data_IF_327543805327
#
_entry.id   IF_327543805327
#
_cell.length_a   1.000
_cell.length_b   1.000
_cell.length_c   1.000
_cell.angle_alpha   90.00
_cell.angle_beta   90.00
_cell.angle_gamma   90.00
#
_symmetry.space_group_name_H-M   'P 1'
#
loop_
_entity.id
_entity.type
_entity.pdbx_description
1 polymer ?
#
# COMPACT_ATOMS: atom_id res chain seq x y z
N UNK A 1 -3.65 17.35 -21.59
CA UNK A 1 -4.37 15.96 -21.16
C UNK A 1 -3.18 15.09 -21.67
N UNK A 2 -2.06 14.94 -21.29
CA UNK A 2 -0.98 13.58 -21.60
C UNK A 2 -1.45 12.67 -20.89
N UNK A 3 -2.08 11.67 -21.66
CA UNK A 3 -2.31 10.17 -21.54
C UNK A 3 -1.40 9.75 -20.25
N UNK A 4 -1.79 9.02 -19.34
CA UNK A 4 -1.25 7.79 -18.48
C UNK A 4 -0.76 6.62 -19.02
N UNK A 5 0.56 7.15 -20.13
CA UNK A 5 1.00 6.27 -20.47
C UNK A 5 1.58 4.96 -19.68
N UNK A 6 0.96 3.72 -19.99
CA UNK A 6 1.11 2.60 -18.75
C UNK A 6 2.51 2.07 -19.21
N UNK A 7 3.36 2.47 -18.23
CA UNK A 7 4.72 2.21 -17.69
C UNK A 7 5.42 0.63 -18.12
N UNK A 8 4.36 -0.06 -17.56
CA UNK A 8 4.21 -1.66 -18.09
C UNK A 8 3.38 -1.76 -19.58
N UNK A 9 4.33 -2.26 -20.28
CA UNK A 9 3.08 -2.88 -21.81
C UNK A 9 2.08 -3.37 -20.23
N UNK A 10 0.87 -4.28 -20.87
CA UNK A 10 -0.54 -4.81 -20.47
C UNK A 10 0.06 -5.81 -20.44
N UNK A 11 1.13 -6.53 -19.42
CA UNK A 11 1.05 -8.06 -18.99
C UNK A 11 -0.27 -8.30 -18.28
N UNK A 12 -0.75 -8.99 -19.05
CA UNK A 12 -2.47 -9.52 -18.62
C UNK A 12 -2.23 -10.75 -17.59
N UNK A 13 -1.36 -10.40 -16.28
CA UNK A 13 -1.08 -11.16 -15.06
C UNK A 13 -2.77 -11.67 -14.78
N UNK A 14 -3.10 -12.95 -14.41
CA UNK A 14 -3.91 -13.94 -14.30
C UNK A 14 -4.08 -14.05 -13.21
N UNK A 15 -4.46 -14.04 -12.42
CA UNK A 15 -4.75 -14.15 -10.93
C UNK A 15 -5.99 -14.41 -10.48
N UNK A 16 -6.80 -15.77 -9.92
CA UNK A 16 -8.29 -15.75 -9.93
C UNK A 16 -8.45 -16.17 -7.96
N UNK A 17 -8.53 -14.42 -6.83
CA UNK A 17 -8.44 -14.33 -6.05
C UNK A 17 -9.61 -15.32 -5.52
N UNK A 18 -11.19 -15.20 -6.05
CA UNK A 18 -12.21 -15.70 -5.61
C UNK A 18 -12.67 -16.84 -5.93
N UNK A 19 -11.54 -17.72 -6.92
CA UNK A 19 -11.66 -18.88 -7.22
C UNK A 19 -10.56 -20.07 -6.14
N UNK A 20 -9.12 -18.98 -6.31
CA UNK A 20 -7.52 -19.78 -5.54
C UNK A 20 -8.36 -19.80 -4.44
N UNK A 21 -8.59 -20.76 -3.41
CA UNK A 21 -8.84 -20.31 -1.90
C UNK A 21 -7.69 -20.65 -1.10
N UNK A 22 -6.49 -21.18 -1.59
CA UNK A 22 -5.40 -21.70 -1.04
C UNK A 22 -4.04 -20.93 -0.36
N UNK A 23 -4.53 -19.34 -0.83
CA UNK A 23 -3.30 -18.35 -0.64
C UNK A 23 -3.63 -18.20 0.81
N UNK A 24 -4.44 -18.17 1.50
CA UNK A 24 -4.85 -17.66 3.20
C UNK A 24 -4.63 -19.23 4.01
N UNK A 25 -3.72 -20.34 3.17
CA UNK A 25 -3.36 -21.11 4.28
C UNK A 25 -2.09 -20.80 4.75
N UNK A 26 -2.01 -21.12 6.02
CA UNK A 26 -0.60 -20.33 7.23
C UNK A 26 0.78 -20.68 6.09
N UNK A 27 1.57 -20.06 5.98
CA UNK A 27 2.96 -20.34 5.61
C UNK A 27 3.11 -20.19 4.37
N UNK A 28 1.91 -19.75 3.58
CA UNK A 28 1.95 -19.65 1.97
C UNK A 28 2.10 -18.15 1.59
N UNK A 29 2.27 -17.20 2.15
CA UNK A 29 2.00 -15.51 2.25
C UNK A 29 3.60 -15.60 2.55
N UNK A 30 3.81 -15.95 3.35
CA UNK A 30 5.68 -16.01 4.10
C UNK A 30 6.84 -16.53 3.21
N UNK A 31 6.30 -17.98 2.99
CA UNK A 31 7.13 -18.31 1.89
C UNK A 31 7.16 -17.84 0.50
N UNK A 32 6.20 -17.60 -0.33
CA UNK A 32 6.01 -16.11 -1.17
C UNK A 32 6.83 -15.15 -1.01
N UNK A 33 6.44 -14.13 -0.19
CA UNK A 33 7.57 -13.01 0.50
C UNK A 33 8.78 -13.21 0.70
N UNK A 34 9.17 -14.37 1.16
CA UNK A 34 10.40 -14.42 0.70
C UNK A 34 11.01 -15.64 -0.13
N UNK A 35 10.27 -15.79 -1.17
CA UNK A 35 10.72 -16.07 -2.73
C UNK A 35 11.03 -14.56 -3.24
N UNK A 36 10.18 -13.86 -3.30
CA UNK A 36 10.13 -12.25 -3.27
C UNK A 36 11.22 -11.48 -3.37
N UNK A 37 11.77 -11.67 -1.84
CA UNK A 37 12.92 -11.29 -1.04
C UNK A 37 14.07 -11.60 -1.65
N UNK A 38 14.64 -12.79 -1.65
CA UNK A 38 15.48 -13.66 -2.41
C UNK A 38 15.80 -12.88 -3.76
N UNK A 39 14.93 -13.02 -4.58
CA UNK A 39 14.88 -12.22 -6.10
C UNK A 39 15.27 -10.33 -6.02
N UNK A 40 14.40 -9.93 -4.93
CA UNK A 40 14.47 -8.53 -4.49
C UNK A 40 16.36 -8.06 -4.05
N UNK A 41 16.75 -9.20 -3.53
CA UNK A 41 18.29 -9.53 -3.42
C UNK A 41 19.24 -9.22 -3.85
N UNK A 42 18.89 -10.47 -5.36
CA UNK A 42 19.40 -10.77 -6.24
C UNK A 42 19.60 -9.59 -7.38
N UNK A 43 18.07 -8.66 -7.90
CA UNK A 43 18.09 -7.65 -8.61
C UNK A 43 17.92 -6.37 -7.67
N UNK A 44 18.51 -5.67 -7.61
CA UNK A 44 19.03 -4.51 -6.58
C UNK A 44 17.88 -3.31 -7.96
N UNK A 45 16.35 -2.60 -7.85
CA UNK A 45 15.95 -2.02 -8.60
C UNK A 45 17.13 -0.90 -8.87
N UNK A 46 17.49 -0.77 -10.42
CA UNK A 46 17.76 0.28 -11.26
C UNK A 46 17.18 1.26 -11.51
N UNK A 47 16.01 1.07 -11.69
CA UNK A 47 15.31 1.63 -12.24
C UNK A 47 13.94 2.45 -10.56
N UNK A 48 14.01 4.38 -10.47
CA UNK A 48 12.77 4.53 -9.74
C UNK A 48 11.81 4.51 -10.45
N UNK A 49 10.62 3.70 -9.73
CA UNK A 49 9.71 3.48 -10.45
C UNK A 49 8.54 4.83 -10.55
N UNK A 50 9.28 5.36 -9.19
CA UNK A 50 8.34 6.95 -9.74
C UNK A 50 9.09 8.01 -10.42
N UNK A 51 10.23 7.83 -11.27
CA UNK A 51 10.67 8.88 -12.07
C UNK A 51 10.05 9.37 -13.20
N UNK A 52 8.61 8.51 -13.04
CA UNK A 52 7.45 9.29 -14.34
C UNK A 52 6.87 10.43 -13.66
N UNK A 53 6.73 10.25 -12.31
CA UNK A 53 6.24 12.00 -11.14
C UNK A 53 6.96 12.81 -11.21
N UNK A 54 6.70 13.96 -11.48
CA UNK A 54 7.65 14.73 -11.40
C UNK A 54 7.64 15.00 -9.28
N UNK A 55 8.86 15.45 -9.24
CA UNK A 55 8.56 15.85 -7.28
C UNK A 55 7.52 16.87 -7.32
N UNK A 56 6.65 16.38 -6.46
CA UNK A 56 5.95 17.89 -5.79
C UNK A 56 6.66 18.90 -5.51
N UNK A 57 6.36 20.19 -5.70
CA UNK A 57 7.04 22.00 -5.91
C UNK A 57 5.85 22.07 -4.91
N UNK A 58 6.94 22.03 -3.42
CA UNK A 58 5.84 22.58 -2.36
C UNK A 58 6.43 24.44 -2.33
N UNK A 59 7.03 25.05 -2.82
CA UNK A 59 7.26 26.40 -3.00
C UNK A 59 6.40 27.12 -3.18
N UNK A 60 5.29 26.66 -4.55
CA UNK A 60 3.95 27.63 -4.76
C UNK A 60 2.94 27.86 -3.43
N UNK A 61 3.00 26.79 -2.31
CA UNK A 61 2.43 26.51 -1.42
C UNK A 61 3.05 26.83 0.09
N UNK A 62 3.99 27.78 -0.32
CA UNK A 62 4.87 28.43 1.12
C UNK A 62 4.05 29.76 1.22
N UNK A 63 3.46 29.79 2.27
CA UNK A 63 3.05 31.33 2.67
C UNK A 63 4.23 31.86 3.44
N UNK A 64 3.85 33.61 3.46
CA UNK A 64 5.27 33.83 3.92
C UNK A 64 5.38 33.50 5.07
N UNK A 65 4.40 33.56 6.63
CA UNK A 65 4.59 33.22 7.30
C UNK A 65 5.05 31.57 7.59
N UNK A 66 4.76 30.52 6.90
CA UNK A 66 5.34 29.44 6.89
C UNK A 66 7.39 29.27 6.41
N UNK A 67 7.16 30.32 5.13
CA UNK A 67 8.83 31.03 5.17
C UNK A 67 9.81 31.51 6.36
N UNK A 68 9.00 32.35 7.28
CA UNK A 68 9.62 32.99 7.98
C UNK A 68 9.97 31.90 9.44
N UNK A 69 8.58 30.90 9.45
CA UNK A 69 8.97 29.92 10.45
C UNK A 69 10.32 29.03 9.53
N UNK A 70 9.99 28.62 8.55
CA UNK A 70 11.29 27.58 8.34
C UNK A 70 12.22 28.21 8.37
N UNK A 71 13.28 29.47 8.36
CA UNK A 71 14.33 30.63 7.95
C UNK A 71 14.46 30.25 10.14
N UNK A 72 13.12 30.82 10.90
CA UNK A 72 13.47 30.40 12.25
C UNK A 72 14.01 29.18 13.12
N UNK A 73 13.41 27.84 12.46
CA UNK A 73 13.69 26.94 12.84
C UNK A 73 14.95 26.34 12.40
N UNK A 74 15.29 26.77 10.90
CA UNK A 74 16.99 26.97 10.41
C UNK A 74 17.73 27.59 10.89
N UNK A 75 17.88 28.68 11.74
CA UNK A 75 18.34 29.34 12.37
C UNK A 75 18.19 29.06 13.92
N UNK A 76 17.25 27.87 14.00
CA UNK A 76 17.39 27.33 15.66
C UNK A 76 17.10 28.02 16.93
N UNK A 77 16.01 29.30 16.51
CA UNK A 77 15.38 30.00 17.28
C UNK A 77 14.45 29.86 17.87
N UNK A 78 14.56 29.54 19.19
CA UNK A 78 13.21 29.60 20.28
C UNK A 78 11.98 30.36 19.43
N UNK A 79 10.99 29.76 20.38
CA UNK A 79 9.88 30.82 19.61
C UNK A 79 9.29 31.97 20.59
N UNK A 80 8.98 33.11 20.10
CA UNK A 80 8.67 33.65 20.77
C UNK A 80 7.22 33.50 21.82
N UNK A 81 7.57 33.52 23.59
CA UNK A 81 6.78 33.51 24.30
C UNK A 81 5.79 34.53 23.88
N UNK A 82 3.93 34.33 23.99
CA UNK A 82 3.22 35.20 23.93
C UNK A 82 3.04 35.73 25.11
N UNK A 83 3.26 37.36 25.34
CA UNK A 83 3.58 38.22 26.51
C UNK A 83 1.16 38.29 26.72
N UNK A 84 1.36 37.64 27.64
CA UNK A 84 0.03 37.92 29.01
C UNK A 84 -0.27 39.11 29.08
N UNK A 85 0.97 40.09 29.46
CA UNK A 85 0.84 41.64 30.30
C UNK A 85 -0.26 42.70 30.18
N UNK A 86 0.20 42.40 28.33
CA UNK A 86 -1.24 43.25 27.81
C UNK A 86 -2.71 42.98 28.44
N UNK A 87 -3.29 41.78 29.13
CA UNK A 87 -3.93 41.48 29.25
C UNK A 87 -4.58 41.52 30.57
N UNK A 88 -3.37 42.02 31.22
CA UNK A 88 -3.45 42.07 32.80
C UNK A 88 -3.06 43.60 33.13
N UNK A 89 -3.72 44.54 34.14
CA UNK A 89 -3.60 45.72 34.94
C UNK A 89 -2.24 45.36 35.83
N UNK A 90 -1.05 45.46 35.12
CA UNK A 90 -0.27 45.30 36.54
C UNK A 90 0.57 46.78 36.77
N UNK A 91 0.65 47.52 38.04
CA UNK A 91 1.39 48.08 38.29
C UNK A 91 2.68 48.68 37.77
N UNK A 92 3.24 49.80 37.73
CA UNK A 92 4.64 49.39 37.82
C UNK A 92 5.56 49.13 38.46
N UNK A 93 6.67 48.27 38.27
CA UNK A 93 7.38 47.62 39.68
C UNK A 93 7.96 48.30 40.57
N UNK A 94 8.42 48.33 41.48
CA UNK A 94 8.53 48.88 42.76
C UNK A 94 9.58 49.51 42.84
N UNK A 95 10.61 49.21 41.41
CA UNK A 95 11.54 49.96 40.99
C UNK A 95 11.62 51.25 39.73
N UNK A 96 9.93 50.82 39.43
CA UNK A 96 9.90 52.02 38.26
C UNK A 96 9.04 53.01 38.81
N UNK A 97 8.71 52.86 39.94
CA UNK A 97 7.20 53.96 40.71
C UNK A 97 7.90 55.34 40.60
N UNK A 98 9.16 55.85 41.02
CA UNK A 98 9.48 56.83 40.31
C UNK A 98 9.44 57.55 38.64
N UNK A 99 9.57 56.42 37.75
CA UNK A 99 9.58 56.35 36.18
C UNK A 99 8.59 56.82 36.00
N UNK A 100 8.24 58.13 35.12
CA UNK A 100 7.16 58.76 34.30
C UNK A 100 6.28 58.04 33.44
N UNK A 101 7.19 56.95 32.92
CA UNK A 101 7.07 56.60 31.58
C UNK A 101 6.50 55.17 31.77
N UNK A 102 6.84 54.40 32.86
CA UNK A 102 6.06 53.12 33.37
C UNK A 102 4.56 53.25 33.39
N UNK A 103 4.73 54.54 34.36
CA UNK A 103 3.03 55.06 34.42
C UNK A 103 2.11 55.16 33.05
N UNK A 104 3.23 55.48 32.52
CA UNK A 104 1.83 56.08 30.93
C UNK A 104 1.95 55.03 30.26
N UNK A 105 2.70 53.91 30.63
CA UNK A 105 2.24 52.67 30.00
C UNK A 105 1.26 52.13 30.59
N UNK A 106 1.11 52.16 31.83
CA UNK A 106 -0.07 51.12 32.79
C UNK A 106 -1.03 52.20 32.07
N UNK A 107 -1.01 53.55 32.01
CA UNK A 107 -2.26 54.28 32.12
C UNK A 107 -3.00 53.66 30.70
N UNK A 108 -2.16 54.05 29.78
CA UNK A 108 -2.29 53.76 27.86
C UNK A 108 -2.61 52.33 27.65
N UNK A 109 -2.20 51.37 28.33
CA UNK A 109 -2.76 49.77 28.86
C UNK A 109 -3.90 49.87 29.33
N UNK A 110 -4.34 50.62 30.53
CA UNK A 110 -5.81 50.59 31.12
C UNK A 110 -6.59 51.27 30.34
N UNK A 111 -6.06 52.28 29.37
CA UNK A 111 -6.89 52.83 28.73
C UNK A 111 -7.41 52.05 27.09
N UNK A 112 -6.38 50.81 26.56
CA UNK A 112 -6.99 50.39 25.41
C UNK A 112 -7.78 48.91 25.93
N UNK A 113 -7.56 48.36 27.66
CA UNK A 113 -8.79 47.38 28.18
C UNK A 113 -9.65 47.80 28.04
N UNK A 114 -9.87 49.56 28.63
CA UNK A 114 -11.62 49.52 28.97
C UNK A 114 -12.09 49.90 27.51
N UNK A 115 -11.69 49.81 26.33
CA UNK A 115 -12.35 50.10 25.04
C UNK A 115 -12.22 48.89 24.42
N UNK A 116 -11.04 47.79 24.66
CA UNK A 116 -11.68 46.24 24.55
C UNK A 116 -12.29 45.79 24.97
N UNK A 117 -13.29 46.37 26.34
CA UNK A 117 -14.55 45.28 27.02
C UNK A 117 -15.39 46.14 26.64
N UNK A 118 -15.54 47.81 26.12
CA UNK A 118 -16.91 48.15 25.81
C UNK A 118 -17.18 47.81 24.49
N UNK A 119 -16.03 46.94 23.52
CA UNK A 119 -16.33 46.18 22.48
C UNK A 119 -16.47 44.82 22.73
N UNK A 120 -16.38 44.46 23.65
CA UNK A 120 -16.76 43.00 23.89
C UNK A 120 -18.10 42.97 24.58
N UNK A 121 -18.53 44.02 24.97
CA UNK A 121 -19.98 44.29 25.37
C UNK A 121 -20.85 44.13 24.22
N UNK A 122 -20.28 45.11 23.42
CA UNK A 122 -21.02 45.14 22.03
C UNK A 122 -20.91 43.70 21.29
N UNK A 123 -19.79 42.98 21.12
CA UNK A 123 -19.87 41.83 20.90
C UNK A 123 -20.68 40.62 21.19
N UNK A 124 -20.72 40.58 22.90
CA UNK A 124 -21.75 39.57 23.77
C UNK A 124 -23.29 39.94 23.65
N UNK A 125 -23.40 41.76 23.17
CA UNK A 125 -24.61 41.79 22.58
C UNK A 125 -25.31 41.23 21.63
N UNK A 126 -24.63 41.20 20.37
CA UNK A 126 -24.43 41.25 19.16
C UNK A 126 -24.57 39.46 19.16
N UNK A 127 -23.98 38.44 20.38
CA UNK A 127 -23.45 37.13 20.08
C UNK A 127 -25.22 36.79 20.79
N UNK A 128 -25.37 37.29 21.68
CA UNK A 128 -27.20 37.17 22.16
C UNK A 128 -27.72 37.27 21.39
N UNK A 129 -27.88 38.20 20.86
CA UNK A 129 -29.31 38.13 19.60
C UNK A 129 -29.53 37.26 18.58
N UNK A 130 -27.86 37.11 18.04
CA UNK A 130 -27.71 36.28 16.49
C UNK A 130 -27.34 35.18 17.03
N UNK A 131 -26.27 34.57 18.09
CA UNK A 131 -25.81 33.71 18.09
C UNK A 131 -26.52 32.50 18.16
N UNK A 132 -27.92 32.45 18.48
CA UNK A 132 -28.58 30.82 18.68
C UNK A 132 -29.14 30.89 17.14
N UNK A 133 -29.72 31.76 16.58
CA UNK A 133 -30.43 31.45 15.13
C UNK A 133 -28.95 31.34 14.10
N UNK A 134 -27.71 32.01 13.81
CA UNK A 134 -26.82 31.17 13.12
C UNK A 134 -26.61 30.44 13.06
N UNK A 135 -26.29 29.38 14.97
CA UNK A 135 -25.66 28.21 15.18
C UNK A 135 -26.70 27.46 14.72
N UNK A 136 -27.67 27.71 14.71
CA UNK A 136 -29.24 26.77 14.09
C UNK A 136 -28.61 26.40 12.61
N UNK A 137 -28.61 27.27 11.75
CA UNK A 137 -28.24 27.71 10.43
C UNK A 137 -26.79 27.09 9.81
N UNK A 138 -25.79 27.30 11.06
CA UNK A 138 -24.68 26.03 10.96
C UNK A 138 -24.67 24.85 11.12
N UNK A 139 -25.40 24.19 12.05
CA UNK A 139 -25.81 23.15 12.50
C UNK A 139 -26.27 21.92 11.32
N UNK A 140 -27.94 23.15 10.52
CA UNK A 140 -28.27 22.66 9.41
C UNK A 140 -27.25 22.75 7.70
N UNK A 141 -26.55 23.28 7.76
CA UNK A 141 -25.54 22.95 6.77
C UNK A 141 -24.58 22.09 6.99
N UNK A 142 -24.15 21.79 8.32
CA UNK A 142 -23.04 20.67 8.92
C UNK A 142 -23.79 18.97 8.47
N UNK A 143 -25.20 19.51 8.89
CA UNK A 143 -26.02 18.16 9.08
C UNK A 143 -26.29 17.61 7.51
N UNK A 144 -26.69 18.79 6.45
CA UNK A 144 -26.79 18.88 5.13
C UNK A 144 -24.92 18.07 4.32
N UNK A 145 -24.13 18.88 4.49
CA UNK A 145 -22.77 17.93 4.57
C UNK A 145 -22.62 16.53 4.82
N UNK A 146 -22.84 16.40 5.88
CA UNK A 146 -22.44 14.96 6.64
C UNK A 146 -23.61 14.13 5.35
N UNK A 147 -25.09 14.18 4.89
CA UNK A 147 -25.61 13.46 4.09
C UNK A 147 -25.24 13.35 2.85
N UNK A 148 -24.20 14.64 2.20
CA UNK A 148 -23.74 14.23 1.09
C UNK A 148 -22.77 13.63 1.00
N UNK A 149 -21.96 13.65 1.93
CA UNK A 149 -20.63 12.44 2.19
C UNK A 149 -21.05 11.04 2.30
N UNK A 150 -22.24 11.55 3.09
CA UNK A 150 -22.85 9.84 3.08
C UNK A 150 -23.36 9.10 2.14
N UNK A 151 -23.83 9.86 0.87
CA UNK A 151 -24.68 9.63 -0.46
C UNK A 151 -23.59 9.25 -1.11
N UNK A 152 -22.55 9.99 -1.49
CA UNK A 152 -21.61 9.61 -2.26
C UNK A 152 -20.64 8.31 -2.04
N UNK A 153 -20.02 8.34 -0.60
CA UNK A 153 -19.99 7.22 0.13
C UNK A 153 -20.88 6.12 0.15
N UNK A 154 -21.61 6.05 -0.07
CA UNK A 154 -22.93 4.85 -0.31
C UNK A 154 -22.76 4.68 -2.07
N UNK A 155 -22.86 5.41 -2.98
CA UNK A 155 -22.02 5.11 -4.39
C UNK A 155 -21.46 4.40 -4.32
N UNK A 156 -19.94 4.96 -3.61
CA UNK A 156 -18.91 3.97 -4.34
C UNK A 156 -18.92 2.48 -3.59
N UNK A 157 -19.35 2.86 -2.43
CA UNK A 157 -19.50 1.00 -1.88
C UNK A 157 -20.48 0.23 -2.86
N UNK A 158 -21.44 0.68 -3.29
CA UNK A 158 -22.40 -0.09 -4.34
C UNK A 158 -20.99 0.05 -5.56
N UNK A 159 -20.57 1.21 -6.43
CA UNK A 159 -19.68 0.31 -7.79
C UNK A 159 -18.81 -0.43 -7.05
N UNK A 160 -17.82 -0.09 -5.90
CA UNK A 160 -17.37 -1.59 -5.76
C UNK A 160 -17.57 -3.17 -5.55
N UNK A 161 -18.87 -2.95 -4.60
CA UNK A 161 -19.60 -4.02 -4.42
C UNK A 161 -19.96 -4.72 -6.21
N UNK A 162 -20.60 -3.65 -7.11
CA UNK A 162 -20.81 -3.99 -8.50
C UNK A 162 -19.83 -5.05 -9.35
N UNK A 163 -18.60 -4.33 -9.20
CA UNK A 163 -17.33 -4.50 -9.56
C UNK A 163 -16.60 -5.60 -9.18
N UNK A 164 -17.41 -5.81 -7.84
CA UNK A 164 -16.29 -7.49 -6.85
C UNK A 164 -17.43 -7.98 -7.26
N UNK A 165 -18.39 -8.21 -7.57
CA UNK A 165 -19.79 -9.04 -8.10
C UNK A 165 -19.52 -9.72 -9.29
N UNK A 166 -19.28 -8.91 -10.40
CA UNK A 166 -19.25 -8.74 -11.43
C UNK A 166 -17.78 -9.94 -11.91
N UNK A 167 -16.67 -9.38 -11.15
CA UNK A 167 -15.11 -10.26 -10.93
C UNK A 167 -15.17 -11.62 -10.57
N UNK A 168 -16.05 -11.39 -9.37
CA UNK A 168 -16.17 -13.33 -8.85
C UNK A 168 -17.03 -13.92 -10.09
N UNK A 169 -18.31 -13.85 -10.41
CA UNK A 169 -18.55 -14.26 -11.58
C UNK A 169 -17.84 -14.89 -12.49
N UNK A 170 -17.07 -13.48 -13.04
CA UNK A 170 -16.10 -13.60 -14.31
C UNK A 170 -15.43 -15.04 -14.00
N UNK A 171 -14.66 -14.83 -12.40
CA UNK A 171 -13.01 -15.78 -12.00
C UNK A 171 -13.55 -17.38 -11.87
N UNK A 172 -14.95 -17.27 -10.94
CA UNK A 172 -15.79 -18.97 -10.98
C UNK A 172 -15.91 -19.27 -11.95
N UNK A 173 -16.58 -18.67 -13.66
CA UNK A 173 -16.70 -19.19 -14.63
C UNK A 173 -15.28 -19.65 -15.22
N UNK A 174 -14.23 -18.53 -15.32
CA UNK A 174 -12.56 -19.29 -15.77
C UNK A 174 -12.48 -20.71 -15.30
N UNK A 175 -12.72 -20.28 -13.75
CA UNK A 175 -12.19 -21.33 -13.03
C UNK A 175 -12.89 -22.94 -12.72
N UNK A 176 -13.75 -22.58 -13.45
CA UNK A 176 -14.71 -24.03 -14.00
C UNK A 176 -14.26 -24.69 -14.93
N UNK A 177 -13.92 -24.05 -15.98
CA UNK A 177 -12.99 -23.91 -17.13
C UNK A 177 -11.88 -24.71 -17.23
N UNK A 178 -11.06 -24.14 -16.12
CA UNK A 178 -9.76 -24.64 -15.62
C UNK A 178 -9.70 -25.83 -15.02
N UNK A 179 -11.17 -26.32 -13.96
CA UNK A 179 -10.91 -27.32 -13.42
C UNK A 179 -11.25 -28.43 -14.36
N UNK A 180 -12.48 -28.08 -15.53
CA UNK A 180 -12.79 -28.79 -16.34
C UNK A 180 -11.57 -29.65 -17.23
N UNK A 181 -10.75 -28.65 -17.82
CA UNK A 181 -9.55 -29.01 -18.37
C UNK A 181 -8.46 -29.40 -17.92
N UNK A 182 -8.63 -29.34 -16.36
CA UNK A 182 -7.47 -30.29 -15.32
C UNK A 182 -7.73 -31.59 -15.50
N UNK A 183 -9.05 -31.64 -15.61
CA UNK A 183 -9.68 -33.10 -15.31
C UNK A 183 -9.66 -33.87 -16.84
N UNK A 184 -9.73 -33.36 -17.93
CA UNK A 184 -9.28 -33.73 -19.24
C UNK A 184 -7.40 -33.98 -19.44
N UNK A 185 -6.87 -33.35 -18.60
CA UNK A 185 -5.40 -33.63 -19.08
C UNK A 185 -4.60 -34.71 -18.50
N UNK A 186 -4.68 -35.39 -17.20
CA UNK A 186 -4.74 -36.64 -16.66
C UNK A 186 -5.27 -37.81 -17.43
N UNK A 187 -6.75 -37.18 -18.62
CA UNK A 187 -7.38 -38.63 -19.00
C UNK A 187 -6.79 -38.01 -20.32
N UNK A 188 -6.30 -37.31 -21.17
CA UNK A 188 -5.16 -37.30 -22.19
C UNK A 188 -3.96 -38.09 -22.36
N UNK A 189 -2.77 -37.53 -21.03
CA UNK A 189 -2.09 -37.90 -20.72
C UNK A 189 -1.94 -39.79 -20.57
N UNK A 190 -3.52 -40.13 -19.99
CA UNK A 190 -3.45 -41.63 -19.98
C UNK A 190 -3.77 -42.50 -21.07
N UNK A 191 -4.55 -42.36 -21.87
CA UNK A 191 -4.40 -42.57 -23.20
C UNK A 191 -3.22 -42.66 -24.15
N UNK A 192 -2.28 -41.82 -23.76
CA UNK A 192 -0.44 -42.01 -24.04
C UNK A 192 0.13 -42.92 -23.26
N UNK A 193 0.07 -43.12 -22.25
CA UNK A 193 0.19 -44.21 -21.21
C UNK A 193 0.16 -45.41 -21.57
N UNK A 194 -1.82 -45.43 -21.68
CA UNK A 194 -1.88 -46.56 -21.60
C UNK A 194 -2.05 -47.37 -23.20
N UNK A 195 -2.12 -46.67 -24.29
CA UNK A 195 -1.48 -46.90 -25.33
C UNK A 195 -0.28 -47.71 -25.56
N UNK A 196 0.55 -47.00 -24.68
CA UNK A 196 2.20 -47.19 -24.74
C UNK A 196 1.97 -49.11 -23.85
N UNK A 197 1.38 -48.51 -22.79
CA UNK A 197 1.08 -49.96 -22.01
C UNK A 197 0.38 -51.17 -23.29
N UNK A 198 -0.84 -51.15 -23.76
CA UNK A 198 -1.00 -51.98 -24.32
C UNK A 198 -0.49 -52.35 -25.73
N UNK A 199 0.74 -51.25 -26.10
CA UNK A 199 2.04 -51.93 -27.32
C UNK A 199 2.98 -52.47 -26.72
N UNK A 200 2.96 -52.41 -25.84
CA UNK A 200 3.71 -53.80 -24.79
C UNK A 200 3.45 -54.95 -24.58
N UNK A 201 2.02 -55.06 -24.19
CA UNK A 201 1.05 -56.28 -23.72
C UNK A 201 0.00 -56.77 -25.36
N UNK A 202 -0.10 -56.65 -26.25
CA UNK A 202 0.27 -57.07 -27.01
C UNK A 202 1.25 -58.26 -27.58
N UNK A 203 0.51 -59.72 -27.47
CA UNK A 203 1.24 -60.93 -27.53
C UNK A 203 1.84 -60.92 -29.43
N UNK A 204 2.77 -60.77 -29.14
CA UNK A 204 3.64 -60.80 -31.04
C UNK A 204 3.26 -62.32 -31.08
N UNK A 205 2.51 -62.90 -31.67
CA UNK A 205 1.72 -63.83 -32.30
C UNK A 205 3.32 -64.72 -33.25
N UNK A 206 4.01 -65.27 -32.60
CA UNK A 206 5.22 -65.78 -33.41
C UNK A 206 4.81 -66.66 -34.56
N UNK A 207 4.92 -66.66 -35.78
CA UNK A 207 5.44 -67.90 -36.61
C UNK A 207 4.30 -68.17 -37.97
N UNK A 208 4.42 -67.69 -39.00
CA UNK A 208 4.24 -68.67 -40.20
C UNK A 208 5.29 -67.92 -41.53
N UNK A 209 6.13 -67.26 -41.69
CA UNK A 209 7.59 -67.20 -42.82
C UNK A 209 8.74 -67.81 -42.42
N UNK A 210 9.49 -68.30 -42.93
CA UNK A 210 10.98 -69.18 -42.44
C UNK A 210 11.80 -67.78 -42.84
N UNK A 211 13.07 -67.98 -42.08
CA UNK A 211 14.37 -67.44 -42.44
C UNK A 211 14.67 -67.66 -43.74
N UNK A 212 15.84 -66.47 -44.66
CA UNK A 212 17.09 -66.20 -44.02
C UNK A 212 18.32 -65.28 -43.25
N UNK A 213 18.46 -65.15 -42.34
CA UNK A 213 19.95 -64.95 -41.92
C UNK A 213 20.53 -63.65 -43.25
N UNK A 214 21.03 -62.57 -42.02
CA UNK A 214 21.98 -61.62 -42.72
C UNK A 214 22.84 -61.58 -41.41
N UNK A 215 24.11 -61.00 -40.71
CA UNK A 215 24.95 -61.59 -39.80
C UNK A 215 24.98 -59.87 -39.08
N UNK A 216 25.41 -60.28 -37.71
CA UNK A 216 25.94 -59.24 -36.81
C UNK A 216 27.30 -59.02 -36.64
N UNK A 217 27.88 -58.50 -36.92
CA UNK A 217 29.39 -58.03 -36.38
C UNK A 217 29.51 -56.67 -35.68
N UNK A 218 30.42 -57.03 -34.17
CA UNK A 218 30.29 -56.09 -32.98
C UNK A 218 31.63 -55.17 -33.18
N UNK A 219 31.26 -54.06 -32.93
CA UNK A 219 32.03 -53.25 -32.37
C UNK A 219 32.75 -53.09 -31.48
N UNK A 220 33.77 -53.68 -30.58
CA UNK A 220 34.08 -53.38 -29.31
C UNK A 220 33.95 -51.60 -28.85
N UNK A 221 34.34 -50.88 -27.92
CA UNK A 221 35.57 -51.39 -27.07
C UNK A 221 34.84 -49.70 -26.31
N UNK A 222 35.63 -50.03 -24.61
CA UNK A 222 35.19 -50.19 -23.67
C UNK A 222 35.62 -49.28 -22.25
N UNK A 223 35.29 -49.50 -21.06
CA UNK A 223 35.48 -48.86 -19.87
C UNK A 223 36.34 -47.97 -19.90
N UNK A 224 36.39 -47.13 -18.45
CA UNK A 224 37.39 -46.87 -17.57
C UNK A 224 36.49 -46.00 -16.40
N UNK A 225 36.64 -46.61 -15.28
CA UNK A 225 36.30 -46.34 -13.82
C UNK A 225 37.60 -45.73 -13.50
N UNK A 226 38.07 -45.07 -12.25
CA UNK A 226 37.97 -45.53 -11.14
C UNK A 226 37.12 -44.42 -9.95
N UNK A 227 37.14 -44.92 -8.65
CA UNK A 227 36.78 -44.28 -7.65
C UNK A 227 37.47 -43.19 -6.56
N UNK A 228 36.77 -42.17 -5.42
CA UNK A 228 37.23 -42.13 -4.87
C UNK A 228 36.62 -41.32 -3.92
N UNK A 229 35.64 -41.42 -2.49
CA UNK A 229 35.99 -41.54 -1.25
C UNK A 229 34.90 -41.36 -0.45
N UNK A 230 34.81 -41.97 1.16
CA UNK A 230 34.02 -42.43 2.00
C UNK A 230 33.99 -40.75 2.61
N UNK A 231 32.74 -40.40 3.41
CA UNK A 231 32.72 -39.94 4.70
C UNK A 231 31.34 -39.62 5.23
N UNK A 232 30.51 -40.98 6.04
CA UNK A 232 29.53 -40.09 7.21
C UNK A 232 30.76 -40.85 8.36
N UNK A 233 30.31 -39.74 9.49
CA UNK A 233 29.40 -40.23 10.44
C UNK A 233 28.78 -39.15 11.86
N UNK A 234 27.62 -39.36 12.07
CA UNK A 234 27.26 -39.37 13.30
C UNK A 234 27.15 -38.06 14.26
N UNK A 235 25.97 -37.43 14.24
CA UNK A 235 25.58 -37.08 15.44
C UNK A 235 26.31 -37.16 17.13
N UNK A 236 26.60 -36.15 17.75
CA UNK A 236 27.06 -36.38 19.06
C UNK A 236 25.98 -35.52 20.25
N UNK A 237 25.74 -35.23 21.52
CA UNK A 237 24.79 -34.79 22.26
C UNK A 237 25.91 -33.93 22.80
N UNK A 238 25.25 -32.90 23.54
CA UNK A 238 25.60 -32.15 25.11
C UNK A 238 26.38 -31.47 25.08
N UNK A 239 25.69 -29.79 25.28
CA UNK A 239 26.15 -29.20 26.47
C UNK A 239 25.50 -27.78 26.35
#
# INVERSE_FOLDING_TARGET
MAGTASVAGEVFVDALPYFDQGYDAPGVREAAAALVEEETRRYRPTKNYLSYLPMPEFSPFETEIMRNEFERLAARQPMDLLSMKRYELPAPTSGQKNDITAWQECVNNSMAQLEHQAIRIENLELMSHYGTNAWKVYNDNLAFMIELAQKELHKFRKKIQDLNWQRKNDQLAAGAKLRELESKIPASKSPQCGCQLEFYSSPVEPSSFAKPRFYLQPRHKPLSSPAAHQATPTFLEGK
#
